data_IF_068733485316
#
_entry.id   IF_068733485316
#
_cell.length_a   1.000
_cell.length_b   1.000
_cell.length_c   1.000
_cell.angle_alpha   90.00
_cell.angle_beta   90.00
_cell.angle_gamma   90.00
#
_symmetry.space_group_name_H-M   'P 1'
#
loop_
_entity.id
_entity.type
_entity.pdbx_description
1 polymer ?
#
# COMPACT_ATOMS: atom_id res chain seq x y z
N UNK A 1 -13.21 -36.55 -1.49
CA UNK A 1 -13.65 -36.81 -2.84
C UNK A 1 -12.84 -37.30 -4.22
N UNK A 2 -11.39 -36.68 -3.82
CA UNK A 2 -10.19 -37.21 -4.07
C UNK A 2 -9.86 -38.91 -4.43
N UNK A 3 -10.81 -39.58 -4.52
CA UNK A 3 -10.78 -40.94 -4.36
C UNK A 3 -11.70 -41.94 -4.86
N UNK A 4 -12.89 -41.01 -5.67
CA UNK A 4 -13.94 -41.59 -6.09
C UNK A 4 -14.09 -42.18 -7.90
N UNK A 5 -13.17 -41.43 -8.71
CA UNK A 5 -13.06 -41.33 -10.06
C UNK A 5 -11.94 -41.35 -10.67
N UNK A 6 -11.35 -42.78 -11.25
CA UNK A 6 -10.55 -42.95 -11.38
C UNK A 6 -10.31 -43.08 -13.13
N UNK A 7 -11.59 -42.85 -13.50
CA UNK A 7 -11.82 -43.00 -15.39
C UNK A 7 -12.94 -41.26 -15.77
N UNK A 8 -13.03 -41.58 -17.01
CA UNK A 8 -14.13 -40.19 -17.17
C UNK A 8 -15.46 -40.78 -17.57
N UNK A 9 -15.95 -42.31 -17.84
CA UNK A 9 -17.14 -42.74 -17.92
C UNK A 9 -17.83 -42.75 -16.09
N UNK A 10 -16.85 -42.75 -15.09
CA UNK A 10 -17.20 -42.39 -13.86
C UNK A 10 -17.72 -40.95 -13.50
N UNK A 11 -17.32 -40.02 -14.02
CA UNK A 11 -17.85 -38.50 -14.04
C UNK A 11 -18.73 -38.57 -15.18
N UNK A 12 -18.96 -38.84 -15.91
CA UNK A 12 -20.20 -38.76 -16.85
C UNK A 12 -21.52 -39.56 -15.91
N UNK A 13 -21.46 -40.86 -15.38
CA UNK A 13 -22.09 -40.90 -14.35
C UNK A 13 -22.52 -40.24 -12.67
N UNK A 14 -21.67 -39.65 -12.63
CA UNK A 14 -21.49 -38.83 -11.07
C UNK A 14 -22.67 -37.59 -11.56
N UNK A 15 -22.07 -37.05 -13.23
CA UNK A 15 -23.08 -35.93 -13.31
C UNK A 15 -24.55 -36.62 -14.13
N UNK A 16 -24.61 -37.68 -14.01
CA UNK A 16 -26.26 -38.38 -14.02
C UNK A 16 -26.77 -38.63 -12.87
N UNK A 17 -26.02 -38.65 -11.60
CA UNK A 17 -26.77 -38.81 -10.07
C UNK A 17 -27.47 -37.41 -9.55
N UNK A 18 -26.65 -36.31 -10.20
CA UNK A 18 -27.76 -34.92 -9.69
C UNK A 18 -28.31 -34.11 -10.59
N UNK A 19 -29.01 -35.21 -10.87
CA UNK A 19 -30.70 -34.70 -11.75
C UNK A 19 -31.62 -34.66 -10.12
N UNK A 20 -30.98 -33.24 -9.22
CA UNK A 20 -32.27 -33.31 -8.13
C UNK A 20 -32.20 -31.56 -7.93
N UNK A 21 -31.98 -30.26 -8.59
CA UNK A 21 -32.68 -29.24 -7.81
C UNK A 21 -32.99 -28.41 -9.43
N UNK A 22 -34.34 -28.49 -9.84
CA UNK A 22 -35.39 -27.55 -10.60
C UNK A 22 -34.61 -25.98 -10.59
N UNK A 23 -33.88 -25.53 -11.54
CA UNK A 23 -34.01 -24.12 -12.02
C UNK A 23 -34.04 -24.29 -13.69
N UNK A 24 -34.80 -23.79 -14.34
CA UNK A 24 -34.66 -23.97 -15.66
C UNK A 24 -34.01 -23.05 -16.67
N UNK A 25 -33.27 -24.01 -17.20
CA UNK A 25 -32.18 -23.66 -18.63
C UNK A 25 -31.16 -24.70 -17.94
N UNK A 26 -30.42 -25.68 -17.35
CA UNK A 26 -28.98 -26.56 -17.06
C UNK A 26 -28.94 -26.87 -18.20
N UNK A 27 -30.37 -27.61 -18.87
CA UNK A 27 -30.04 -28.71 -19.56
C UNK A 27 -28.87 -28.70 -21.06
N UNK A 28 -29.04 -27.35 -21.59
CA UNK A 28 -27.83 -26.83 -22.17
C UNK A 28 -26.80 -26.15 -22.00
N UNK A 29 -26.56 -26.39 -21.01
CA UNK A 29 -25.28 -25.94 -20.62
C UNK A 29 -24.20 -26.99 -20.11
N UNK A 30 -25.40 -28.20 -19.48
CA UNK A 30 -24.64 -29.43 -19.48
C UNK A 30 -24.46 -30.30 -21.14
N UNK A 31 -25.17 -30.30 -21.25
CA UNK A 31 -25.31 -30.90 -22.80
C UNK A 31 -23.73 -30.22 -24.34
N UNK A 32 -23.96 -29.29 -23.97
CA UNK A 32 -22.48 -28.06 -24.73
C UNK A 32 -21.54 -28.63 -23.86
N UNK A 33 -21.28 -28.70 -22.46
CA UNK A 33 -19.94 -28.64 -21.45
C UNK A 33 -19.41 -30.18 -21.87
N UNK A 34 -20.38 -31.33 -22.36
CA UNK A 34 -20.09 -32.69 -22.70
C UNK A 34 -19.86 -32.72 -24.74
N UNK A 35 -20.30 -32.09 -25.05
CA UNK A 35 -20.21 -31.60 -26.69
C UNK A 35 -18.56 -31.14 -26.99
N UNK A 36 -18.54 -30.20 -25.83
CA UNK A 36 -17.15 -29.45 -25.65
C UNK A 36 -15.99 -30.54 -25.21
N UNK A 37 -16.06 -31.43 -24.53
CA UNK A 37 -15.46 -32.08 -24.08
C UNK A 37 -15.05 -33.63 -24.64
N UNK A 38 -16.00 -33.91 -25.66
CA UNK A 38 -16.17 -34.13 -26.93
C UNK A 38 -14.98 -34.30 -28.02
N UNK A 39 -15.24 -32.75 -28.42
CA UNK A 39 -14.55 -31.99 -29.34
C UNK A 39 -13.18 -31.86 -29.33
N UNK A 40 -12.73 -31.79 -27.93
CA UNK A 40 -11.10 -31.63 -27.62
C UNK A 40 -10.68 -32.71 -27.29
N UNK A 41 -9.69 -33.39 -28.61
CA UNK A 41 -8.63 -34.31 -28.92
C UNK A 41 -8.12 -34.04 -27.45
N UNK A 42 -8.52 -35.62 -26.14
CA UNK A 42 -8.08 -35.86 -24.55
C UNK A 42 -6.38 -36.35 -25.12
N UNK A 43 -5.75 -36.08 -25.86
CA UNK A 43 -4.42 -36.65 -26.59
C UNK A 43 -3.53 -35.93 -25.42
N UNK A 44 -3.18 -35.17 -24.32
CA UNK A 44 -2.42 -34.56 -23.54
C UNK A 44 -2.64 -34.73 -22.11
N UNK A 45 -3.67 -34.81 -21.92
CA UNK A 45 -3.45 -34.77 -20.26
C UNK A 45 -3.00 -36.62 -20.09
N UNK A 46 -1.75 -36.60 -19.30
CA UNK A 46 -1.22 -38.02 -18.87
C UNK A 46 -1.79 -37.65 -17.18
N UNK A 47 -2.62 -37.53 -16.57
CA UNK A 47 -2.67 -37.47 -15.34
C UNK A 47 -4.66 -36.89 -15.16
N UNK A 48 -4.90 -37.70 -13.63
CA UNK A 48 -6.92 -36.73 -13.74
C UNK A 48 -6.86 -35.56 -13.30
N UNK A 49 -5.36 -34.83 -12.63
CA UNK A 49 -5.62 -33.59 -11.99
C UNK A 49 -4.98 -32.67 -13.75
N UNK A 50 -4.63 -33.34 -14.52
CA UNK A 50 -4.74 -32.34 -15.81
C UNK A 50 -5.59 -32.53 -16.65
N UNK A 51 -6.80 -33.41 -16.99
CA UNK A 51 -8.53 -33.63 -17.43
C UNK A 51 -8.71 -32.14 -16.34
N UNK A 52 -8.95 -32.54 -15.14
CA UNK A 52 -9.94 -31.65 -14.64
C UNK A 52 -9.66 -30.42 -14.59
N UNK A 53 -8.38 -29.61 -14.68
CA UNK A 53 -7.60 -28.09 -15.10
C UNK A 53 -8.01 -27.98 -16.60
N UNK A 54 -8.09 -28.67 -17.64
CA UNK A 54 -8.77 -29.37 -18.75
C UNK A 54 -9.98 -28.91 -19.31
N UNK A 55 -10.68 -29.69 -17.96
CA UNK A 55 -12.57 -29.16 -18.38
C UNK A 55 -12.87 -27.88 -17.43
N UNK A 56 -11.87 -27.29 -16.37
CA UNK A 56 -12.15 -25.81 -15.71
C UNK A 56 -11.90 -25.36 -17.00
N UNK A 57 -10.91 -25.42 -17.53
CA UNK A 57 -11.09 -24.15 -18.76
C UNK A 57 -11.70 -24.12 -19.49
N UNK A 58 -12.11 -25.35 -20.30
CA UNK A 58 -13.07 -25.26 -21.28
C UNK A 58 -14.57 -24.12 -20.77
N UNK A 59 -14.86 -24.93 -19.38
CA UNK A 59 -16.00 -24.30 -18.74
C UNK A 59 -15.87 -22.97 -18.96
N UNK A 60 -14.48 -22.66 -17.63
CA UNK A 60 -14.57 -21.09 -17.91
C UNK A 60 -14.81 -20.35 -18.91
N UNK A 61 -14.04 -20.53 -20.02
CA UNK A 61 -13.85 -20.18 -21.21
C UNK A 61 -15.45 -19.82 -21.94
N UNK A 62 -15.52 -21.16 -21.83
CA UNK A 62 -17.12 -21.23 -22.32
C UNK A 62 -18.31 -20.29 -22.20
N UNK A 63 -18.26 -20.53 -20.81
CA UNK A 63 -19.17 -19.50 -19.60
C UNK A 63 -19.02 -18.00 -20.20
N UNK A 64 -17.96 -17.99 -20.25
CA UNK A 64 -17.27 -16.64 -20.07
C UNK A 64 -17.43 -15.78 -21.58
N UNK A 65 -17.45 -16.22 -22.44
CA UNK A 65 -18.25 -15.82 -24.06
C UNK A 65 -19.75 -16.62 -24.14
N UNK A 66 -20.63 -16.88 -23.56
CA UNK A 66 -21.86 -17.08 -23.25
C UNK A 66 -22.38 -16.02 -22.98
N UNK A 67 -21.77 -15.76 -21.43
CA UNK A 67 -21.83 -13.97 -20.58
C UNK A 67 -21.78 -12.65 -21.45
N UNK A 68 -20.37 -13.18 -22.18
CA UNK A 68 -20.20 -11.66 -22.63
C UNK A 68 -21.20 -11.38 -24.11
N UNK A 69 -21.84 -12.45 -25.28
CA UNK A 69 -22.50 -12.34 -26.56
C UNK A 69 -23.66 -12.30 -25.45
N UNK A 70 -24.47 -12.89 -24.35
CA UNK A 70 -25.78 -12.88 -23.81
C UNK A 70 -25.69 -10.86 -22.90
N UNK A 71 -24.82 -10.22 -23.35
CA UNK A 71 -24.65 -8.82 -22.38
C UNK A 71 -24.23 -8.30 -21.12
N UNK A 72 -24.16 -9.86 -20.57
CA UNK A 72 -24.06 -8.97 -18.87
C UNK A 72 -23.02 -8.77 -18.76
N UNK A 73 -21.78 -8.06 -19.66
CA UNK A 73 -21.03 -7.11 -20.13
C UNK A 73 -21.36 -5.79 -20.67
N UNK A 74 -21.83 -5.60 -21.01
CA UNK A 74 -22.71 -4.24 -21.37
C UNK A 74 -21.81 -3.17 -20.83
N UNK A 75 -22.42 -3.11 -19.94
CA UNK A 75 -21.29 -2.13 -18.82
C UNK A 75 -19.48 -1.87 -18.86
N UNK A 76 -19.14 -2.35 -19.71
CA UNK A 76 -17.77 -2.44 -19.64
C UNK A 76 -16.95 -2.45 -20.96
N UNK A 77 -18.12 -1.92 -21.73
CA UNK A 77 -17.38 -1.56 -23.21
C UNK A 77 -16.35 -2.78 -23.61
N UNK A 78 -17.20 -3.85 -23.37
CA UNK A 78 -16.22 -4.85 -24.16
C UNK A 78 -16.16 -5.25 -25.79
N UNK A 79 -14.73 -4.95 -26.34
CA UNK A 79 -14.82 -5.74 -27.98
C UNK A 79 -15.12 -7.13 -28.27
N UNK A 80 -16.20 -6.98 -28.95
CA UNK A 80 -16.16 -8.29 -29.22
C UNK A 80 -15.93 -8.93 -29.98
N UNK A 81 -15.42 -8.05 -31.00
CA UNK A 81 -14.23 -8.48 -31.87
C UNK A 81 -13.36 -10.13 -31.74
N UNK A 82 -12.84 -9.62 -30.33
CA UNK A 82 -12.00 -10.75 -29.32
C UNK A 82 -12.98 -12.07 -28.86
N UNK A 83 -13.96 -12.26 -28.81
CA UNK A 83 -14.78 -13.42 -28.09
C UNK A 83 -14.65 -14.55 -29.43
N UNK A 84 -14.23 -14.43 -30.68
CA UNK A 84 -13.85 -15.30 -31.69
C UNK A 84 -12.64 -16.16 -31.38
N UNK A 85 -11.81 -15.22 -30.69
CA UNK A 85 -10.41 -16.07 -30.35
C UNK A 85 -10.37 -16.79 -29.00
N UNK A 86 -10.53 -18.12 -29.25
CA UNK A 86 -10.47 -18.99 -28.09
C UNK A 86 -9.41 -19.06 -27.40
N UNK A 87 -8.35 -18.90 -28.69
CA UNK A 87 -6.89 -19.26 -28.50
C UNK A 87 -6.15 -18.27 -27.08
N UNK A 88 -7.08 -16.93 -26.90
CA UNK A 88 -6.64 -15.73 -26.32
C UNK A 88 -7.08 -15.90 -25.03
N UNK A 89 -8.43 -16.52 -24.73
CA UNK A 89 -8.95 -16.57 -23.59
C UNK A 89 -8.63 -17.78 -22.83
N UNK A 90 -7.86 -18.80 -23.75
CA UNK A 90 -7.04 -20.17 -22.97
C UNK A 90 -5.72 -19.48 -22.39
N UNK A 91 -5.27 -18.52 -23.14
CA UNK A 91 -3.93 -18.38 -22.77
C UNK A 91 -4.51 -16.91 -21.52
N UNK A 92 -5.08 -16.22 -21.62
CA UNK A 92 -5.51 -15.27 -20.39
C UNK A 92 -6.26 -16.24 -18.95
N UNK A 93 -6.64 -17.46 -19.26
CA UNK A 93 -7.03 -18.34 -17.94
C UNK A 93 -6.11 -19.12 -17.98
N UNK A 94 -4.60 -19.45 -18.46
CA UNK A 94 -4.00 -19.98 -17.97
C UNK A 94 -3.03 -19.56 -17.33
N UNK A 95 -2.82 -18.14 -17.99
CA UNK A 95 -2.00 -17.46 -17.00
C UNK A 95 -2.44 -16.61 -15.80
N UNK A 96 -4.17 -16.12 -15.61
CA UNK A 96 -4.67 -15.99 -14.22
C UNK A 96 -4.78 -16.92 -13.21
N UNK A 97 -5.28 -18.49 -13.85
CA UNK A 97 -5.28 -19.49 -12.72
C UNK A 97 -4.22 -20.04 -12.39
N UNK A 98 -3.23 -20.53 -13.49
CA UNK A 98 -2.03 -21.24 -13.21
C UNK A 98 -0.84 -20.57 -12.60
N UNK A 99 -0.74 -19.32 -13.29
CA UNK A 99 0.22 -18.05 -12.73
C UNK A 99 -0.29 -17.62 -11.87
N UNK A 100 -0.64 -16.26 -11.82
CA UNK A 100 -1.32 -15.29 -10.62
C UNK A 100 -2.28 -16.01 -9.43
N UNK A 101 -3.25 -16.91 -9.83
CA UNK A 101 -4.46 -17.49 -8.73
C UNK A 101 -3.12 -18.25 -7.76
N UNK A 102 -2.32 -19.41 -8.55
CA UNK A 102 -1.31 -20.39 -7.59
C UNK A 102 -0.35 -19.59 -7.30
N UNK A 103 0.09 -18.69 -7.58
CA UNK A 103 1.14 -17.67 -6.77
C UNK A 103 0.70 -17.22 -5.31
N UNK A 104 -0.88 -16.63 -5.52
CA UNK A 104 -1.19 -16.50 -4.52
C UNK A 104 -1.66 -17.19 -3.60
N UNK A 105 -1.77 -18.45 -4.03
CA UNK A 105 -2.79 -19.56 -2.97
C UNK A 105 -1.04 -19.92 -2.31
N UNK A 106 -0.10 -20.32 -3.10
CA UNK A 106 1.61 -20.84 -2.69
C UNK A 106 2.06 -19.71 -1.59
N UNK A 107 1.54 -18.46 -1.99
CA UNK A 107 1.86 -17.48 -0.93
C UNK A 107 1.05 -17.44 0.54
N UNK A 108 -0.28 -17.62 0.70
CA UNK A 108 -1.13 -17.44 1.23
C UNK A 108 -0.66 -19.22 1.91
N UNK A 109 -0.82 -20.06 1.49
CA UNK A 109 -0.08 -21.03 2.16
C UNK A 109 0.80 -20.98 3.27
N UNK A 110 1.99 -20.31 2.51
CA UNK A 110 3.27 -20.24 3.35
C UNK A 110 2.98 -19.25 4.75
N UNK A 111 2.44 -17.90 4.26
CA UNK A 111 1.71 -16.84 5.16
C UNK A 111 0.30 -16.45 5.04
N UNK A 112 -0.65 -17.45 6.28
CA UNK A 112 -2.15 -17.10 5.64
C UNK A 112 -2.25 -15.35 5.98
N UNK A 113 -3.64 -15.00 5.66
CA UNK A 113 -3.87 -13.56 6.02
C UNK A 113 -2.88 -12.68 4.49
N UNK A 114 -2.29 -12.94 3.71
CA UNK A 114 -1.24 -12.76 2.83
C UNK A 114 -2.08 -12.02 2.06
N UNK A 115 -3.21 -12.63 1.18
CA UNK A 115 -3.83 -11.88 0.48
C UNK A 115 -4.49 -10.66 0.79
N UNK A 116 -5.60 -10.97 1.95
CA UNK A 116 -5.85 -9.93 2.46
C UNK A 116 -5.20 -8.75 3.52
N UNK A 117 -3.95 -8.57 3.54
CA UNK A 117 -3.12 -7.68 3.53
C UNK A 117 -2.77 -6.94 2.26
N UNK A 118 -2.23 -8.21 1.49
CA UNK A 118 -1.81 -7.53 0.00
C UNK A 118 -3.11 -6.47 -0.47
N UNK A 119 -4.29 -6.83 -0.47
CA UNK A 119 -5.42 -6.20 -1.01
C UNK A 119 -6.02 -5.03 -0.06
N UNK A 120 -5.35 -4.84 1.08
CA UNK A 120 -5.73 -3.44 2.31
C UNK A 120 -4.10 -2.85 1.64
N UNK A 121 -2.87 -3.29 1.57
CA UNK A 121 -2.09 -2.60 0.86
C UNK A 121 -2.32 -1.61 -0.37
N UNK A 122 -2.36 -2.84 -0.97
CA UNK A 122 -3.09 -2.12 -2.48
C UNK A 122 -3.80 -1.02 -2.20
N UNK A 123 -5.30 -0.97 -1.46
CA UNK A 123 -6.07 -0.06 -1.87
C UNK A 123 -5.02 1.50 -0.79
N UNK A 124 -4.59 1.07 -0.01
CA UNK A 124 -3.96 2.21 0.79
C UNK A 124 -3.04 2.57 -0.42
N UNK A 125 -1.78 2.20 -1.15
CA UNK A 125 -1.15 3.02 -2.13
C UNK A 125 -2.12 3.57 -2.77
N UNK A 126 -3.12 3.11 -3.45
CA UNK A 126 -4.11 3.76 -4.10
C UNK A 126 -4.45 4.96 -4.03
N UNK A 127 -4.79 5.45 -2.43
CA UNK A 127 -5.00 6.51 -1.90
C UNK A 127 -3.80 7.54 -1.89
N UNK A 128 -2.60 6.67 -1.34
CA UNK A 128 -1.24 7.34 -0.91
C UNK A 128 -1.26 8.06 -2.47
N UNK A 129 -1.06 7.94 -3.56
CA UNK A 129 -0.82 7.96 -5.12
C UNK A 129 -1.96 8.90 -5.75
N UNK A 130 -3.36 9.05 -4.91
CA UNK A 130 -4.16 9.72 -5.05
C UNK A 130 -3.80 11.64 -4.65
N UNK A 131 -3.45 10.96 -3.41
CA UNK A 131 -2.96 12.06 -2.16
C UNK A 131 -1.96 12.79 -3.32
N UNK A 132 -1.19 12.57 -3.27
CA UNK A 132 0.56 12.53 -4.06
C UNK A 132 0.13 13.64 -5.28
N UNK A 133 -0.94 12.72 -6.45
CA UNK A 133 -1.21 13.51 -7.43
C UNK A 133 -2.18 14.98 -7.22
N UNK A 134 -2.42 15.08 -6.17
CA UNK A 134 -3.63 16.26 -5.75
C UNK A 134 -2.60 17.14 -5.15
N UNK A 135 -1.90 16.82 -3.78
CA UNK A 135 -0.88 17.78 -3.78
C UNK A 135 0.11 18.48 -4.51
N UNK A 136 0.46 17.56 -5.36
CA UNK A 136 1.63 18.15 -6.66
C UNK A 136 0.96 18.80 -7.35
N UNK A 137 -0.10 18.22 -8.03
CA UNK A 137 -1.04 19.11 -9.17
C UNK A 137 -1.46 20.55 -7.62
N UNK A 138 -1.73 20.61 -6.55
CA UNK A 138 -1.60 21.85 -5.73
C UNK A 138 -0.31 22.83 -5.47
N UNK A 139 0.67 22.05 -5.51
CA UNK A 139 2.00 22.82 -5.52
C UNK A 139 2.64 23.41 -7.09
N UNK A 140 2.37 23.05 -7.75
CA UNK A 140 2.46 23.00 -9.46
C UNK A 140 1.50 24.58 -9.85
N UNK A 141 0.14 24.46 -9.22
CA UNK A 141 -0.55 25.61 -9.56
C UNK A 141 -0.23 26.47 -8.51
N UNK A 142 0.67 26.45 -7.58
CA UNK A 142 1.14 27.56 -6.26
C UNK A 142 1.90 28.20 -6.92
N UNK A 143 2.79 27.06 -7.47
CA UNK A 143 4.25 27.94 -8.39
C UNK A 143 5.40 27.76 -6.98
N UNK A 144 5.03 26.50 -6.50
CA UNK A 144 5.80 26.15 -4.74
C UNK A 144 7.05 26.10 -5.23
N UNK A 145 8.25 26.52 -4.26
CA UNK A 145 9.81 26.02 -4.94
C UNK A 145 9.81 24.35 -5.12
N UNK A 146 11.26 24.27 -6.32
CA UNK A 146 11.32 22.91 -6.74
C UNK A 146 11.58 22.18 -5.47
N UNK A 147 12.25 22.36 -4.44
CA UNK A 147 12.45 21.48 -3.42
C UNK A 147 11.09 21.04 -2.67
N UNK A 148 9.99 21.79 -2.49
CA UNK A 148 8.59 21.46 -2.24
C UNK A 148 8.19 20.33 -3.34
N UNK A 149 8.19 20.89 -4.24
CA UNK A 149 7.81 19.97 -5.39
C UNK A 149 8.25 19.03 -5.49
N UNK A 150 9.68 18.09 -5.25
CA UNK A 150 10.26 16.98 -5.27
C UNK A 150 9.88 15.70 -4.03
N UNK A 151 9.15 16.92 -2.73
CA UNK A 151 8.64 16.12 -2.03
C UNK A 151 7.15 15.93 -2.02
N UNK A 152 6.70 16.32 -2.77
CA UNK A 152 5.27 16.34 -2.83
C UNK A 152 4.91 15.39 -3.95
N UNK A 153 5.68 14.81 -5.13
CA UNK A 153 5.77 14.31 -5.88
C UNK A 153 6.08 12.66 -5.79
N UNK A 154 7.00 12.84 -5.01
CA UNK A 154 7.59 11.25 -4.10
C UNK A 154 6.42 10.71 -3.28
N UNK A 155 5.65 9.58 -4.10
CA UNK A 155 4.76 8.75 -3.41
C UNK A 155 5.14 8.17 -1.86
N UNK A 156 6.50 7.51 -1.46
CA UNK A 156 6.68 7.58 -0.22
C UNK A 156 6.89 8.44 0.32
N UNK A 157 6.94 9.69 0.34
CA UNK A 157 6.78 10.68 1.46
C UNK A 157 5.05 10.78 1.99
N UNK A 158 4.25 10.30 1.11
CA UNK A 158 3.02 10.44 1.62
C UNK A 158 2.59 9.60 2.31
N UNK A 159 1.51 9.90 3.52
CA UNK A 159 1.50 8.90 4.81
C UNK A 159 0.19 8.11 3.94
N UNK A 160 0.00 7.07 4.95
CA UNK A 160 -1.26 6.17 4.82
C UNK A 160 -2.48 6.87 5.63
N UNK A 161 -3.19 7.81 4.83
CA UNK A 161 -4.29 8.63 5.58
C UNK A 161 -5.58 7.82 5.38
N UNK A 162 -5.97 6.78 6.30
CA UNK A 162 -6.83 6.17 6.53
C UNK A 162 -8.14 6.62 7.33
N UNK A 163 -9.36 6.23 7.37
CA UNK A 163 -10.38 6.77 7.60
C UNK A 163 -10.38 6.45 9.52
N UNK A 164 -10.46 7.35 9.92
CA UNK A 164 -10.99 7.36 11.76
C UNK A 164 -11.88 8.26 12.18
N UNK A 165 -12.40 7.66 12.78
CA UNK A 165 -13.06 6.39 13.49
C UNK A 165 -13.41 5.87 12.27
N UNK A 166 -13.75 4.91 11.83
CA UNK A 166 -14.11 4.22 10.72
C UNK A 166 -15.62 4.45 10.30
N UNK A 167 -15.89 5.09 9.45
CA UNK A 167 -17.53 5.62 8.92
C UNK A 167 -17.98 7.08 9.80
N UNK A 168 -16.78 7.49 9.92
CA UNK A 168 -17.27 8.79 9.95
C UNK A 168 -16.58 9.65 8.81
N UNK A 169 -16.34 9.29 7.66
CA UNK A 169 -15.82 10.02 6.74
C UNK A 169 -14.63 10.89 6.96
N UNK A 170 -13.75 10.95 8.17
CA UNK A 170 -12.95 11.88 8.58
C UNK A 170 -11.57 10.69 8.28
N UNK A 171 -10.39 11.34 8.10
CA UNK A 171 -8.88 10.73 7.57
C UNK A 171 -7.82 11.48 8.55
N UNK A 172 -7.61 10.26 9.59
CA UNK A 172 -6.35 10.50 10.49
C UNK A 172 -5.13 10.69 9.27
N UNK A 173 -4.54 11.72 10.09
CA UNK A 173 -3.32 11.61 9.61
C UNK A 173 -2.10 11.46 10.44
N UNK A 174 -1.66 10.03 9.54
CA UNK A 174 -1.28 8.79 10.78
C UNK A 174 0.58 9.49 10.38
N UNK A 175 1.21 9.11 11.83
CA UNK A 175 2.28 9.81 12.22
C UNK A 175 3.44 8.37 11.27
N UNK A 176 4.25 9.43 10.40
CA UNK A 176 5.29 8.86 10.09
C UNK A 176 6.68 8.90 10.63
N UNK A 177 7.12 7.53 11.04
CA UNK A 177 8.26 7.75 12.03
C UNK A 177 9.45 8.41 11.58
N UNK A 178 9.60 8.05 10.15
CA UNK A 178 10.84 8.64 9.44
C UNK A 178 10.74 9.97 9.06
N UNK A 179 9.53 11.14 9.24
CA UNK A 179 9.37 12.07 8.75
C UNK A 179 9.92 13.08 10.19
N UNK A 180 10.45 14.13 9.84
CA UNK A 180 11.23 14.97 10.53
C UNK A 180 9.93 15.75 11.29
N UNK A 181 9.80 16.83 12.61
CA UNK A 181 8.75 18.03 12.68
C UNK A 181 8.22 18.58 11.27
N UNK A 182 9.56 19.33 10.53
CA UNK A 182 9.52 20.01 10.11
C UNK A 182 8.88 19.83 8.75
N UNK A 183 8.95 18.72 8.38
CA UNK A 183 8.15 18.11 7.37
C UNK A 183 6.77 17.43 8.17
N UNK A 184 6.92 17.31 8.97
CA UNK A 184 5.44 17.02 9.34
C UNK A 184 4.56 18.61 9.17
N UNK A 185 4.81 19.45 10.09
CA UNK A 185 4.37 20.78 9.79
C UNK A 185 4.21 21.46 8.61
N UNK A 186 5.13 21.21 7.81
CA UNK A 186 4.95 21.35 6.45
C UNK A 186 3.52 20.47 5.30
N UNK A 187 3.61 19.37 5.82
CA UNK A 187 2.39 18.95 4.87
C UNK A 187 0.63 19.01 5.51
N UNK A 188 1.02 19.29 6.70
CA UNK A 188 -0.06 19.94 7.82
C UNK A 188 -0.87 21.46 6.88
N UNK A 189 0.46 22.22 6.97
CA UNK A 189 -0.01 23.27 6.63
C UNK A 189 -0.32 23.41 4.60
N UNK A 190 0.14 22.44 4.07
CA UNK A 190 -0.42 21.74 2.85
C UNK A 190 -1.34 21.32 2.61
N UNK A 191 -2.12 20.73 3.70
CA UNK A 191 -3.31 19.81 3.58
C UNK A 191 -4.34 21.38 4.09
N UNK A 192 -3.97 22.21 5.01
CA UNK A 192 -5.02 23.40 5.44
C UNK A 192 -4.81 24.43 4.40
N UNK A 193 -3.96 24.28 4.16
CA UNK A 193 -4.05 25.22 2.43
C UNK A 193 -4.90 24.85 1.52
N UNK A 194 -4.81 23.91 1.29
CA UNK A 194 -5.87 22.84 0.16
C UNK A 194 -7.07 22.67 0.73
N UNK A 195 -7.43 22.79 1.91
CA UNK A 195 -8.56 22.95 2.71
C UNK A 195 -9.51 24.20 2.26
N UNK A 196 -8.74 25.11 2.92
CA UNK A 196 -9.36 26.81 2.61
C UNK A 196 -9.67 27.04 1.26
N UNK A 197 -8.63 26.45 0.13
CA UNK A 197 -8.63 26.81 -1.45
C UNK A 197 -10.36 25.77 -2.05
N UNK A 198 -10.68 24.63 -1.39
CA UNK A 198 -11.77 23.71 -1.75
C UNK A 198 -12.70 23.90 -1.56
N UNK A 199 -13.54 25.17 -2.20
CA UNK A 199 -14.93 25.75 -1.52
C UNK A 199 -15.76 24.72 -2.29
N UNK A 200 -15.23 22.85 -2.92
CA UNK A 200 -16.44 22.30 -3.00
C UNK A 200 -17.01 21.49 -2.44
N UNK A 201 -15.93 21.35 -1.17
CA UNK A 201 -15.78 20.26 -0.55
C UNK A 201 -15.72 18.83 -0.66
N UNK A 202 -15.37 18.70 -2.06
CA UNK A 202 -15.04 17.10 -2.37
C UNK A 202 -13.70 16.75 -1.99
N UNK A 203 -13.38 17.10 -1.34
CA UNK A 203 -11.84 16.65 -0.16
C UNK A 203 -11.87 16.06 1.01
N UNK A 204 -11.25 14.77 0.64
CA UNK A 204 -12.00 14.09 2.33
C UNK A 204 -11.16 15.30 3.47
N UNK A 205 -11.93 15.48 4.12
CA UNK A 205 -11.75 16.34 5.56
C UNK A 205 -10.03 15.11 6.33
N UNK A 206 -9.31 15.66 6.53
CA UNK A 206 -7.97 15.28 6.75
C UNK A 206 -8.14 15.47 8.44
N UNK A 207 -7.46 15.34 9.35
CA UNK A 207 -7.66 15.72 10.79
C UNK A 207 -6.66 14.88 11.62
N UNK A 208 -5.64 15.78 12.10
CA UNK A 208 -4.65 15.23 13.60
C UNK A 208 -5.47 14.20 14.59
N UNK A 209 -5.34 13.10 15.02
CA UNK A 209 -5.79 12.38 16.30
C UNK A 209 -4.95 12.82 17.27
N UNK A 210 -5.68 12.85 18.54
CA UNK A 210 -4.63 12.91 19.59
C UNK A 210 -3.97 11.73 20.31
N UNK A 211 -4.68 10.55 19.43
CA UNK A 211 -3.53 9.64 19.60
C UNK A 211 -2.78 9.38 18.61
N UNK A 212 -1.62 9.32 18.28
CA UNK A 212 -1.02 9.20 17.22
C UNK A 212 -1.35 7.49 16.96
N UNK A 213 -1.76 7.79 15.16
CA UNK A 213 -1.76 6.75 15.00
C UNK A 213 -0.90 6.59 13.79
N UNK A 214 0.04 5.20 13.85
CA UNK A 214 1.20 4.99 13.01
C UNK A 214 1.56 4.53 11.57
N UNK A 215 1.73 4.63 10.91
CA UNK A 215 1.44 4.20 9.07
C UNK A 215 2.14 3.18 9.12
N UNK A 216 1.61 2.58 8.38
CA UNK A 216 2.03 0.94 8.34
C UNK A 216 2.87 0.94 7.10
N UNK A 217 3.05 1.93 6.36
CA UNK A 217 4.46 2.07 5.75
C UNK A 217 5.91 2.58 6.80
N UNK A 218 6.80 1.17 7.07
CA UNK A 218 7.95 1.06 7.81
C UNK A 218 9.00 1.69 7.01
N UNK A 219 8.87 1.91 5.44
CA UNK A 219 10.07 1.96 4.82
C UNK A 219 10.34 3.80 4.50
N UNK A 220 11.66 4.43 4.89
CA UNK A 220 11.58 5.44 4.73
C UNK A 220 11.85 6.01 3.10
N UNK A 221 11.40 7.55 2.91
CA UNK A 221 11.67 7.67 1.49
C UNK A 221 12.74 7.86 1.21
N UNK A 222 13.30 7.38 -0.34
CA UNK A 222 14.61 7.50 -1.01
C UNK A 222 14.84 8.99 -1.51
N UNK A 223 16.35 9.37 -2.05
CA UNK A 223 16.37 10.63 -2.34
C UNK A 223 15.81 11.85 -1.90
N UNK A 224 15.28 11.95 -0.41
CA UNK A 224 14.44 13.07 -0.17
C UNK A 224 15.89 14.02 0.34
N UNK A 225 15.37 15.37 0.50
CA UNK A 225 16.66 16.54 1.33
C UNK A 225 16.21 15.87 2.72
N UNK A 226 17.62 15.75 3.29
CA UNK A 226 18.35 15.24 4.62
C UNK A 226 17.89 16.21 5.64
N UNK A 227 17.15 17.24 5.67
CA UNK A 227 15.80 17.72 6.83
C UNK A 227 14.39 17.06 6.55
N UNK A 228 14.50 16.16 5.86
CA UNK A 228 13.11 15.42 5.53
C UNK A 228 13.12 14.54 6.57
N UNK A 229 14.01 13.44 7.17
CA UNK A 229 14.32 12.32 8.13
C UNK A 229 14.43 13.02 9.32
N UNK A 230 13.45 12.27 10.37
CA UNK A 230 13.80 12.52 11.87
C UNK A 230 15.24 12.04 11.97
N UNK A 231 15.87 12.68 13.15
CA UNK A 231 17.57 13.00 13.31
C UNK A 231 17.21 11.32 14.63
N UNK A 232 16.86 11.47 15.33
CA UNK A 232 16.83 10.47 15.89
C UNK A 232 17.03 8.61 15.46
N UNK A 233 15.49 9.01 14.38
CA UNK A 233 15.67 7.56 13.41
C UNK A 233 16.87 7.30 12.40
N UNK A 234 17.35 8.69 11.96
CA UNK A 234 18.20 8.54 10.80
C UNK A 234 19.71 8.06 11.87
N UNK A 235 19.81 8.22 12.72
CA UNK A 235 21.04 8.33 13.58
C UNK A 235 20.81 6.38 13.52
N UNK A 236 19.79 5.75 13.90
CA UNK A 236 19.85 4.33 14.18
C UNK A 236 20.12 3.70 13.15
N UNK A 237 19.95 4.69 12.55
CA UNK A 237 19.96 3.28 10.70
C UNK A 237 21.38 3.09 10.30
N UNK A 238 21.98 1.85 9.52
CA UNK A 238 22.79 1.19 9.63
C UNK A 238 23.95 2.20 8.19
N UNK A 239 24.90 2.26 8.32
CA UNK A 239 25.68 3.13 7.68
C UNK A 239 25.58 2.77 6.17
N UNK A 240 24.66 1.72 5.47
CA UNK A 240 24.65 1.51 4.31
C UNK A 240 23.55 2.17 3.70
N UNK A 241 22.84 2.46 4.81
CA UNK A 241 21.33 2.98 4.66
C UNK A 241 21.33 4.68 4.92
N UNK A 242 22.42 4.99 5.41
CA UNK A 242 22.40 6.30 5.84
C UNK A 242 23.24 7.33 4.75
N UNK A 243 23.76 6.27 3.78
CA UNK A 243 24.82 6.68 2.70
C UNK A 243 23.82 6.80 1.60
N UNK A 244 22.88 5.74 1.42
CA UNK A 244 21.47 5.60 -0.09
C UNK A 244 20.61 6.62 0.33
N UNK A 245 19.97 6.55 1.30
CA UNK A 245 18.68 7.00 1.62
C UNK A 245 18.29 8.15 1.49
N UNK A 246 19.04 9.50 1.63
CA UNK A 246 18.79 10.86 1.74
C UNK A 246 19.64 11.53 0.57
N UNK A 247 18.99 12.49 0.31
CA UNK A 247 19.58 13.38 -0.59
C UNK A 247 20.45 14.37 -0.36
N UNK A 248 21.98 14.15 0.90
CA UNK A 248 23.06 14.13 0.93
C UNK A 248 23.37 16.26 0.88
N UNK A 249 22.93 16.44 -0.81
CA UNK A 249 23.14 17.90 -0.94
C UNK A 249 21.85 19.11 -1.02
N UNK A 250 20.61 18.58 -0.92
CA UNK A 250 19.44 19.33 -0.67
C UNK A 250 19.04 19.53 0.86
N UNK A 251 18.29 20.42 0.96
CA UNK A 251 17.60 20.76 2.08
C UNK A 251 15.74 21.72 1.89
N UNK A 252 15.11 21.37 2.46
CA UNK A 252 13.92 21.76 1.83
C UNK A 252 13.26 23.12 2.82
N UNK A 253 13.24 22.51 4.29
CA UNK A 253 11.99 23.36 5.40
C UNK A 253 12.97 24.23 5.64
N UNK A 254 12.02 25.34 5.93
CA UNK A 254 12.18 26.62 7.08
C UNK A 254 13.26 25.62 8.64
N UNK A 255 13.96 26.62 8.85
CA UNK A 255 14.00 26.66 10.25
C UNK A 255 12.75 26.53 11.68
N UNK A 256 12.11 27.66 10.74
CA UNK A 256 10.50 27.93 11.64
C UNK A 256 9.51 27.26 10.49
N UNK A 257 9.18 25.90 10.43
CA UNK A 257 8.65 25.22 9.48
C UNK A 257 6.53 25.68 9.81
N UNK A 258 6.38 26.37 10.77
CA UNK A 258 5.20 27.20 11.23
C UNK A 258 4.76 28.29 10.33
N UNK A 259 5.93 29.03 9.63
CA UNK A 259 6.15 30.19 8.74
C UNK A 259 5.88 29.15 7.38
N UNK A 260 6.00 28.22 7.08
CA UNK A 260 6.09 27.63 5.79
C UNK A 260 4.50 27.46 5.75
N UNK A 261 4.33 27.87 4.17
CA UNK A 261 3.09 28.00 3.36
C UNK A 261 1.83 28.96 4.21
N UNK A 262 2.04 30.15 5.29
CA UNK A 262 1.14 30.85 5.75
C UNK A 262 1.13 31.76 4.97
N UNK A 263 0.22 32.44 4.87
CA UNK A 263 -0.37 32.93 3.70
C UNK A 263 0.06 34.50 2.97
N UNK A 264 1.43 34.72 3.65
CA UNK A 264 2.50 35.80 2.85
C UNK A 264 3.64 34.51 2.57
N UNK A 265 4.16 34.80 1.57
CA UNK A 265 5.30 33.61 1.26
C UNK A 265 6.40 33.98 1.67
N UNK A 266 7.16 33.30 2.80
CA UNK A 266 8.18 34.09 3.62
C UNK A 266 9.30 33.94 2.29
N UNK A 267 10.63 35.09 3.07
CA UNK A 267 11.36 35.45 2.20
C UNK A 267 12.71 34.45 1.53
N UNK A 268 12.74 33.60 2.66
CA UNK A 268 13.72 32.25 2.08
C UNK A 268 13.08 31.27 1.27
N UNK A 269 11.67 31.19 1.18
CA UNK A 269 11.17 30.65 0.03
C UNK A 269 11.11 31.03 -1.01
N UNK A 270 11.06 32.34 -1.52
CA UNK A 270 11.68 32.98 -2.77
C UNK A 270 12.65 32.92 -3.37
N UNK A 271 13.70 32.56 -2.71
CA UNK A 271 14.95 31.82 -2.45
C UNK A 271 15.29 30.57 -3.63
N UNK A 272 16.03 30.56 -4.49
CA UNK A 272 16.65 29.43 -5.73
C UNK A 272 16.85 28.63 -4.35
N UNK A 273 16.79 26.56 -4.82
CA UNK A 273 17.15 25.96 -4.39
C UNK A 273 18.51 25.94 -4.01
N UNK A 274 19.52 26.84 -4.83
CA UNK A 274 20.85 26.82 -4.65
C UNK A 274 21.15 27.83 -3.30
N UNK A 275 20.72 28.88 -3.45
CA UNK A 275 20.99 29.87 -2.27
C UNK A 275 20.06 29.32 -1.14
N UNK A 276 18.96 28.59 -0.92
CA UNK A 276 18.78 28.10 -0.06
C UNK A 276 19.43 26.77 1.17
N UNK A 277 20.26 25.86 0.60
CA UNK A 277 21.39 25.21 0.43
C UNK A 277 22.30 25.97 0.96
N UNK A 278 23.31 26.93 0.60
CA UNK A 278 23.50 27.79 1.00
C UNK A 278 23.67 28.54 2.03
N UNK A 279 22.32 28.64 2.48
CA UNK A 279 21.87 29.41 3.41
C UNK A 279 22.03 28.05 4.98
N UNK A 280 21.06 27.59 4.51
CA UNK A 280 20.71 26.31 5.84
C UNK A 280 21.32 24.66 6.16
N UNK A 281 22.20 24.43 4.88
CA UNK A 281 23.02 22.96 4.79
C UNK A 281 23.55 22.99 6.24
N UNK A 282 24.32 24.25 6.05
CA UNK A 282 25.89 23.31 6.68
C UNK A 282 24.99 23.38 8.96
N UNK A 283 24.29 24.55 8.92
CA UNK A 283 23.53 24.25 10.21
C UNK A 283 22.85 23.10 9.99
N UNK A 284 21.95 22.40 9.56
CA UNK A 284 21.43 21.61 9.58
C UNK A 284 22.34 20.29 9.36
N UNK A 285 23.30 20.18 8.47
CA UNK A 285 24.46 18.85 8.41
C UNK A 285 25.20 18.31 9.60
N UNK A 286 24.84 19.31 10.42
CA UNK A 286 25.93 19.21 12.01
C UNK A 286 24.84 18.37 12.48
N UNK A 287 23.46 18.12 12.61
CA UNK A 287 22.96 17.25 13.85
C UNK A 287 23.08 15.78 13.13
N UNK A 288 23.36 16.12 11.98
CA UNK A 288 23.19 14.07 11.15
C UNK A 288 25.15 13.84 11.07
N UNK A 289 24.73 12.39 11.39
CA UNK A 289 26.09 11.85 11.13
C UNK A 289 26.11 11.49 9.71
N UNK A 290 26.84 12.46 9.02
CA UNK A 290 27.58 11.99 7.66
C UNK A 290 28.63 10.89 7.31
N UNK A 291 27.92 9.96 6.92
CA UNK A 291 29.28 8.54 6.17
C UNK A 291 30.29 8.89 6.14
N UNK A 292 31.70 7.98 6.66
CA UNK A 292 32.83 7.89 6.60
C UNK A 292 33.11 7.45 5.29
N UNK A 293 33.61 8.62 4.23
CA UNK A 293 34.02 8.40 2.89
C UNK A 293 34.78 7.01 2.70
N UNK A 294 34.11 5.95 2.60
CA UNK A 294 35.43 4.32 2.28
C UNK A 294 34.97 4.43 0.54
N UNK A 295 36.05 4.85 -0.43
CA UNK A 295 36.28 4.53 -1.57
C UNK A 295 35.69 2.96 -2.00
N UNK A 296 35.46 2.55 -1.89
CA UNK A 296 34.89 1.21 -1.90
C UNK A 296 34.13 0.80 -2.54
N UNK A 297 34.04 0.23 -3.86
CA UNK A 297 32.97 -0.22 -5.08
C UNK A 297 31.34 -1.31 -4.77
N UNK A 298 31.13 -0.16 -5.47
CA UNK A 298 29.19 -0.82 -5.54
C UNK A 298 29.68 -2.82 -5.78
N UNK A 299 28.89 -3.55 -4.66
CA UNK A 299 28.57 -4.92 -4.58
C UNK A 299 26.78 -3.98 -4.54
N UNK A 300 25.92 -4.08 -5.38
CA UNK A 300 24.82 -4.02 -5.26
C UNK A 300 23.76 -5.59 -4.88
N UNK A 301 23.77 -5.63 -3.71
CA UNK A 301 23.07 -6.67 -3.22
C UNK A 301 21.83 -6.33 -3.42
N UNK A 302 20.61 -6.42 -4.08
CA UNK A 302 19.31 -6.71 -3.65
C UNK A 302 18.92 -7.83 -2.97
N UNK A 303 18.64 -7.31 -1.68
CA UNK A 303 18.30 -7.98 -0.68
C UNK A 303 16.50 -7.97 -0.75
N UNK A 304 16.28 -8.98 -0.93
CA UNK A 304 14.44 -9.47 -1.12
C UNK A 304 14.20 -9.04 0.05
N UNK A 305 12.93 -8.23 0.36
CA UNK A 305 12.32 -7.94 1.80
C UNK A 305 11.61 -9.14 2.26
N UNK A 306 12.25 -9.91 3.04
CA UNK A 306 11.08 -10.40 3.78
C UNK A 306 10.69 -9.54 5.02
N UNK A 307 9.49 -9.74 4.93
CA UNK A 307 8.45 -9.03 5.51
C UNK A 307 8.11 -9.42 6.84
N UNK A 308 8.89 -9.18 8.06
CA UNK A 308 8.88 -9.07 9.29
C UNK A 308 7.19 -9.15 9.69
N UNK A 309 6.60 -9.64 10.29
CA UNK A 309 5.15 -9.62 10.98
C UNK A 309 5.66 -9.19 12.13
N UNK A 310 4.79 -7.92 12.31
CA UNK A 310 5.11 -7.82 14.11
C UNK A 310 3.33 -7.26 14.17
N UNK A 311 3.20 -8.55 15.17
CA UNK A 311 1.97 -8.95 15.78
C UNK A 311 1.06 -7.45 16.24
N UNK A 312 0.28 -6.82 16.27
CA UNK A 312 -0.13 -6.04 17.15
C UNK A 312 -1.91 -5.78 17.02
N UNK A 313 -2.65 -6.76 18.19
CA UNK A 313 -3.57 -6.70 18.86
C UNK A 313 -4.07 -5.03 19.13
N UNK A 314 -5.55 -4.85 18.50
CA UNK A 314 -5.69 -3.34 18.51
C UNK A 314 -6.89 -3.48 19.51
N UNK A 315 -6.87 -2.42 20.44
CA UNK A 315 -8.22 -2.57 21.36
C UNK A 315 -9.19 -1.96 20.81
N UNK A 316 -10.24 -2.94 21.41
CA UNK A 316 -11.63 -2.21 21.11
C UNK A 316 -12.16 -1.69 22.14
N UNK A 317 -12.40 -0.43 21.25
CA UNK A 317 -13.05 0.93 22.46
C UNK A 317 -14.48 1.24 21.68
N UNK A 318 -15.10 1.29 22.35
CA UNK A 318 -16.84 1.80 22.77
C UNK A 318 -16.89 3.48 21.75
N UNK A 319 -18.22 2.82 20.92
CA UNK A 319 -18.52 4.38 20.15
C UNK A 319 -19.52 5.22 21.66
N UNK A 320 -18.87 6.89 21.83
CA UNK A 320 -19.55 7.94 22.35
C UNK A 320 -18.62 8.70 22.14
N UNK A 321 -19.10 9.98 22.19
CA UNK A 321 -17.76 11.10 22.09
C UNK A 321 -16.79 11.29 20.74
N UNK A 322 -17.61 11.57 19.35
CA UNK A 322 -16.43 12.10 18.57
C UNK A 322 -16.18 13.50 18.40
N UNK A 323 -16.13 14.09 19.46
CA UNK A 323 -15.21 15.40 19.52
C UNK A 323 -13.78 15.53 20.22
N UNK A 324 -13.76 14.14 21.10
CA UNK A 324 -12.53 14.12 21.83
C UNK A 324 -11.07 13.79 21.61
N UNK A 325 -11.71 13.19 20.01
CA UNK A 325 -10.04 12.41 19.50
C UNK A 325 -9.48 13.33 18.46
N UNK A 326 -9.46 14.53 18.22
CA UNK A 326 -9.07 15.31 17.04
C UNK A 326 -8.41 16.68 17.78
N UNK A 327 -7.25 17.19 17.28
CA UNK A 327 -6.51 18.72 17.67
C UNK A 327 -7.58 19.23 16.53
N UNK A 328 -7.42 20.36 17.35
CA UNK A 328 -7.77 21.87 16.19
C UNK A 328 -7.14 21.97 15.30
N UNK A 329 -7.31 22.61 14.31
CA UNK A 329 -6.50 22.99 13.07
C UNK A 329 -5.38 24.14 13.69
N UNK A 330 -4.37 23.93 13.20
CA UNK A 330 -2.95 24.61 14.19
C UNK A 330 -2.58 24.16 15.32
N UNK A 331 -3.34 23.31 15.91
CA UNK A 331 -2.69 22.79 17.14
C UNK A 331 -1.60 21.88 16.87
N UNK A 332 -0.31 21.93 17.58
CA UNK A 332 0.80 21.04 17.11
C UNK A 332 0.83 20.00 18.31
N UNK A 333 0.93 18.78 18.18
CA UNK A 333 1.15 17.75 19.33
C UNK A 333 2.84 16.58 18.79
N UNK A 334 2.95 16.04 19.44
CA UNK A 334 4.32 15.49 19.79
C UNK A 334 5.78 16.04 20.23
N UNK A 335 5.76 16.32 21.32
CA UNK A 335 7.18 17.34 21.36
C UNK A 335 8.02 16.31 21.63
N UNK A 336 9.14 16.15 21.31
CA UNK A 336 10.82 15.36 21.27
C UNK A 336 10.58 15.16 22.81
N UNK A 337 10.04 15.95 23.82
CA UNK A 337 10.71 16.01 24.71
C UNK A 337 9.91 15.33 26.47
N UNK A 338 9.35 14.30 25.79
CA UNK A 338 8.39 13.18 27.19
C UNK A 338 8.55 11.95 26.51
N UNK A 339 10.27 11.61 27.20
CA UNK A 339 10.77 10.23 27.97
C UNK A 339 11.77 10.77 28.69
N UNK A 340 11.28 11.59 30.17
CA UNK A 340 12.44 11.93 31.11
C UNK A 340 12.04 11.02 31.81
N UNK A 341 13.12 10.50 32.50
CA UNK A 341 13.21 9.58 33.69
C UNK A 341 12.22 8.26 34.17
N UNK A 342 12.63 7.36 33.73
CA UNK A 342 12.56 5.81 34.46
C UNK A 342 13.96 5.76 35.34
N UNK A 343 14.54 6.35 36.31
CA UNK A 343 15.16 5.70 37.46
C UNK A 343 15.26 4.50 37.60
N UNK A 344 16.28 4.05 37.78
CA UNK A 344 16.33 2.24 37.93
C UNK A 344 15.00 1.69 39.04
N UNK A 345 15.03 0.78 38.39
CA UNK A 345 14.31 -0.95 39.23
C UNK A 345 15.39 -1.58 39.12
N UNK A 346 16.50 -2.36 40.23
CA UNK A 346 17.20 -2.85 40.11
C UNK A 346 15.97 -4.35 40.55
N UNK A 347 16.22 -5.45 39.75
CA UNK A 347 16.11 -7.03 40.32
C UNK A 347 17.13 -7.69 40.73
N UNK A 348 16.92 -7.22 41.87
CA UNK A 348 17.37 -9.00 42.84
C UNK A 348 16.89 -10.46 42.02
N UNK A 349 17.69 -10.77 41.99
CA UNK A 349 17.96 -12.14 41.35
C UNK A 349 17.55 -12.88 43.22
N UNK A 350 16.44 -13.24 43.09
CA UNK A 350 16.16 -14.89 44.07
C UNK A 350 16.21 -16.16 43.87
N UNK A 351 17.38 -16.54 44.32
CA UNK A 351 18.12 -17.89 44.26
C UNK A 351 16.58 -18.97 44.25
N UNK A 352 16.33 -20.00 43.68
CA UNK A 352 15.42 -20.77 43.98
C UNK A 352 16.17 -22.22 44.02
N UNK A 353 16.68 -23.07 45.06
CA UNK A 353 16.78 -23.70 45.78
C UNK A 353 15.64 -25.18 45.15
N UNK A 354 17.06 -26.14 44.55
CA UNK A 354 16.24 -27.59 44.19
C UNK A 354 16.05 -28.05 45.22
N UNK A 355 14.85 -28.74 45.02
CA UNK A 355 14.86 -30.19 46.00
C UNK A 355 14.01 -30.91 45.01
#
# INVERSE_FOLDING_TARGET
FYRKFSNTSQIEDALQEQEGLSIDGEDGLHEFAKKQLQQVNLGQAQNNDDLYNVACRIVAVTMLKQLAVGGAYNKYSINFSFITKTGLFQCAYDHFVHYRMKMGCDKEARIPGSFEAGAARSSSNKNRSRLRDARQAFAIVHKFPKRYCRITDDIASHRDDEEYPKGSKKYAICTSLYCSRQANIFFQNLVAMMAKEDKTNRSRLRVLPKVPVVSQNSDPPKQLPIDFYNVKLFKAQTEMRRRTIPDWNSVAFLENPEESLEGQVHPDEKLSDKGFNKKFREAILKAYPMPVQNDHSEEDSEIENEGGSIDLEAPSVNKDEEDNYFYAPGEYAYDEENESNSEGSDYMMDEVEDV
#
